data_IF_155769166636
#
_entry.id   IF_155769166636
#
_cell.length_a   1.000
_cell.length_b   1.000
_cell.length_c   1.000
_cell.angle_alpha   90.00
_cell.angle_beta   90.00
_cell.angle_gamma   90.00
#
_symmetry.space_group_name_H-M   'P 1'
#
loop_
_entity.id
_entity.type
_entity.pdbx_description
1 polymer ?
#
# COMPACT_ATOMS: atom_id res chain seq x y z
N UNK A 1 -3.54 9.43 14.17
CA UNK A 1 -3.34 10.21 13.70
C UNK A 1 -3.54 10.38 12.15
N UNK A 2 -4.12 11.41 11.38
CA UNK A 2 -4.39 11.53 9.77
C UNK A 2 -3.05 11.97 9.25
N UNK A 3 -2.72 12.18 8.52
CA UNK A 3 -1.78 12.48 7.82
C UNK A 3 -2.21 13.57 6.14
N UNK A 4 -2.86 14.65 6.53
CA UNK A 4 -3.85 15.32 5.55
C UNK A 4 -2.99 15.89 4.05
N UNK A 5 -1.67 16.10 4.23
CA UNK A 5 -0.92 16.51 2.85
C UNK A 5 -0.16 15.42 2.90
N UNK A 6 -0.04 14.04 2.95
CA UNK A 6 1.33 12.97 2.40
C UNK A 6 0.41 12.77 1.51
N UNK A 7 1.02 13.47 0.37
CA UNK A 7 0.60 12.88 -1.13
C UNK A 7 1.69 11.60 -1.56
N UNK A 8 2.70 11.54 -1.09
CA UNK A 8 4.01 10.43 -0.97
C UNK A 8 4.34 9.46 0.17
N UNK A 9 4.30 8.46 -0.02
CA UNK A 9 4.84 7.59 0.85
C UNK A 9 6.34 6.64 0.13
N UNK A 10 7.05 7.03 0.43
CA UNK A 10 8.40 6.26 -0.32
C UNK A 10 9.24 5.61 1.32
N UNK A 11 8.82 4.09 0.73
CA UNK A 11 10.20 3.67 1.95
C UNK A 11 10.90 2.04 1.12
N UNK A 12 11.15 2.27 0.12
CA UNK A 12 11.31 1.14 -0.35
C UNK A 12 12.95 0.85 -0.53
N UNK A 13 13.10 -0.52 -0.31
CA UNK A 13 14.62 -0.73 -0.22
C UNK A 13 15.12 -1.11 0.88
N UNK A 14 14.10 -1.19 1.74
CA UNK A 14 14.89 -1.32 3.33
C UNK A 14 14.52 -2.83 3.59
N UNK A 15 15.01 -2.64 5.25
CA UNK A 15 14.56 -4.08 6.00
C UNK A 15 13.47 -3.87 7.01
N UNK A 16 12.07 -3.26 6.68
CA UNK A 16 10.98 -2.78 7.06
C UNK A 16 10.07 -3.83 7.58
N UNK A 17 9.46 -4.44 8.88
CA UNK A 17 8.76 -6.05 8.75
C UNK A 17 8.01 -5.60 9.76
N UNK A 18 6.85 -6.79 9.79
CA UNK A 18 5.40 -7.08 10.56
C UNK A 18 4.72 -6.22 9.37
N UNK A 19 4.15 -5.87 10.04
CA UNK A 19 2.02 -5.82 9.43
C UNK A 19 1.83 -4.52 9.20
N UNK A 20 1.41 -4.14 8.37
CA UNK A 20 1.10 -2.54 8.09
C UNK A 20 -0.25 -2.08 8.73
N UNK A 21 0.07 -1.86 9.41
CA UNK A 21 -1.55 -1.42 10.73
C UNK A 21 -3.02 -0.66 9.66
N UNK A 22 -3.69 -1.03 10.16
CA UNK A 22 -4.79 -0.42 9.54
C UNK A 22 -5.63 1.00 9.63
N UNK A 23 -4.62 1.84 8.55
CA UNK A 23 -4.61 2.97 8.59
C UNK A 23 -5.66 3.83 7.16
N UNK A 24 -6.12 4.75 7.36
CA UNK A 24 -6.86 5.54 6.19
C UNK A 24 -5.61 5.94 5.72
N UNK A 25 -5.49 5.38 4.42
CA UNK A 25 -4.72 6.19 3.13
C UNK A 25 -5.76 6.77 1.94
N UNK A 26 -6.45 7.03 2.29
CA UNK A 26 -7.48 7.66 1.36
C UNK A 26 -6.88 8.68 0.58
N UNK A 27 -5.92 9.59 1.30
CA UNK A 27 -4.88 10.88 0.82
C UNK A 27 -4.02 10.20 0.04
N UNK A 28 -3.55 9.67 -0.20
CA UNK A 28 -2.10 9.11 -0.61
C UNK A 28 -2.51 8.31 -1.99
N UNK A 29 -1.42 9.62 -3.15
CA UNK A 29 -1.68 9.10 -4.42
C UNK A 29 -0.15 8.60 -5.13
N UNK A 30 0.47 8.32 -3.81
CA UNK A 30 2.03 7.52 -4.90
C UNK A 30 2.45 6.63 -3.33
N UNK A 31 2.91 5.23 -3.27
CA UNK A 31 2.74 4.46 -2.42
C UNK A 31 3.80 3.42 -2.87
N UNK A 32 5.04 3.83 -2.42
CA UNK A 32 6.25 2.33 -2.94
C UNK A 32 6.47 1.80 -1.50
N UNK A 33 6.17 0.67 -0.91
CA UNK A 33 6.76 -0.50 -0.40
C UNK A 33 7.78 -1.23 -0.35
N UNK A 34 7.86 -1.34 -1.95
CA UNK A 34 8.71 -2.56 -2.29
C UNK A 34 10.10 -2.76 -1.70
N UNK A 35 10.40 -4.05 -2.03
CA UNK A 35 11.83 -4.82 -1.53
C UNK A 35 11.94 -4.70 0.25
N UNK A 36 11.09 -4.91 0.93
CA UNK A 36 11.16 -4.55 2.21
C UNK A 36 10.79 -6.13 2.93
N UNK A 37 10.24 -6.58 4.05
CA UNK A 37 10.00 -8.00 4.78
C UNK A 37 8.74 -7.73 5.17
N UNK A 38 7.95 -6.86 4.61
CA UNK A 38 6.54 -6.42 5.77
C UNK A 38 5.50 -7.57 5.23
N UNK A 39 4.34 -7.77 6.24
CA UNK A 39 3.91 -9.27 6.11
C UNK A 39 2.40 -9.01 6.46
N UNK A 40 1.63 -10.00 6.05
CA UNK A 40 0.55 -9.80 6.95
C UNK A 40 -0.43 -9.24 5.29
N UNK A 41 -1.80 -9.13 5.78
CA UNK A 41 -2.92 -8.42 4.86
C UNK A 41 -2.65 -6.70 4.28
N UNK A 42 -2.46 -6.33 3.05
CA UNK A 42 -2.84 -4.98 2.64
C UNK A 42 -4.07 -4.45 3.11
N UNK A 43 -3.86 -3.62 4.19
CA UNK A 43 -4.93 -2.52 4.60
C UNK A 43 -6.11 -2.14 3.38
N UNK A 44 -7.34 -2.64 3.00
CA UNK A 44 -8.04 -2.39 2.12
C UNK A 44 -8.20 -1.33 1.86
N UNK A 45 -8.33 -0.01 2.93
CA UNK A 45 -8.63 1.50 2.70
C UNK A 45 -7.88 2.21 1.53
N UNK A 46 -7.36 1.75 0.97
CA UNK A 46 -6.72 2.87 -0.12
C UNK A 46 -7.98 3.43 -0.81
N UNK A 47 -7.64 4.86 -1.31
CA UNK A 47 -8.72 5.19 -1.49
C UNK A 47 -8.65 5.57 -3.19
N UNK A 48 -7.92 6.32 -3.92
CA UNK A 48 -7.27 6.01 -5.45
C UNK A 48 -6.33 6.33 -5.23
N UNK A 49 -5.49 5.62 -5.29
CA UNK A 49 -4.00 5.82 -5.65
C UNK A 49 -3.97 5.75 -7.08
N UNK A 50 -2.57 6.91 -7.33
CA UNK A 50 -2.20 6.95 -8.89
C UNK A 50 -1.45 5.72 -9.22
N UNK A 51 -0.16 5.23 -8.06
CA UNK A 51 0.48 4.26 -8.13
C UNK A 51 0.95 3.82 -6.86
N UNK A 52 0.62 2.40 -6.79
CA UNK A 52 1.07 1.20 -5.86
C UNK A 52 2.40 0.80 -5.94
N UNK A 53 2.84 -0.17 -5.03
CA UNK A 53 4.19 -1.38 -5.52
C UNK A 53 4.06 -2.13 -4.00
N UNK A 54 4.02 -3.02 -3.85
CA UNK A 54 4.12 -3.88 -2.60
C UNK A 54 4.71 -5.14 -3.27
N UNK A 55 5.98 -5.22 -3.95
CA UNK A 55 6.20 -5.78 -4.42
C UNK A 55 7.84 -6.08 -4.04
N UNK A 56 8.03 -7.57 -3.92
CA UNK A 56 9.13 -8.42 -2.56
C UNK A 56 9.02 -7.68 -1.49
N UNK A 57 8.14 -8.04 -1.05
CA UNK A 57 7.59 -7.92 0.33
C UNK A 57 6.86 -9.73 0.63
N UNK A 58 6.47 -10.03 1.77
CA UNK A 58 5.61 -11.16 2.65
C UNK A 58 4.24 -10.78 3.10
N UNK A 59 3.65 -10.06 1.97
CA UNK A 59 2.07 -10.03 2.17
C UNK A 59 1.32 -11.03 1.47
N UNK A 60 0.32 -11.43 2.17
CA UNK A 60 -0.63 -12.70 1.72
C UNK A 60 -1.88 -12.17 1.92
N UNK A 61 -3.17 -12.83 1.43
CA UNK A 61 -4.53 -12.88 1.46
C UNK A 61 -4.90 -11.63 0.47
N UNK A 62 -6.16 -11.24 -0.05
CA UNK A 62 -6.66 -10.91 -0.99
C UNK A 62 -6.87 -8.91 -0.75
N UNK A 63 -5.80 -8.76 -1.72
CA UNK A 63 -6.17 -7.05 -2.24
C UNK A 63 -7.87 -6.51 -2.15
N UNK A 64 -8.58 -6.57 -1.36
CA UNK A 64 -10.26 -6.05 -1.48
C UNK A 64 -10.03 -4.77 -2.25
N UNK A 65 -9.57 -4.46 -3.28
CA UNK A 65 -9.75 -3.26 -4.25
C UNK A 65 -11.29 -2.84 -3.46
N UNK A 66 -12.03 -1.74 -3.13
CA UNK A 66 -13.62 -1.23 -3.74
C UNK A 66 -13.58 -0.98 -5.45
N UNK A 67 -14.11 -2.31 -5.80
CA UNK A 67 -13.66 -2.16 -7.49
C UNK A 67 -14.59 -1.43 -8.28
N UNK A 68 -14.56 -0.08 -7.63
CA UNK A 68 -15.17 0.96 -9.02
C UNK A 68 -14.43 1.59 -9.58
N UNK A 69 -12.71 1.55 -9.88
CA UNK A 69 -11.91 2.34 -10.80
C UNK A 69 -10.92 1.61 -10.87
N UNK A 70 -10.09 0.56 -10.92
CA UNK A 70 -8.32 0.25 -11.15
C UNK A 70 -8.32 -1.07 -12.19
N UNK A 71 -8.75 -0.76 -13.87
CA UNK A 71 -8.67 -1.80 -14.66
C UNK A 71 -6.23 -2.53 -15.06
N UNK A 72 -5.60 -1.89 -14.09
CA UNK A 72 -4.30 -2.37 -13.95
C UNK A 72 -3.64 -2.77 -12.62
N UNK A 73 -3.52 -4.36 -12.93
CA UNK A 73 -2.66 -4.10 -11.55
C UNK A 73 -1.91 -5.82 -11.85
N UNK A 74 -0.55 -5.36 -12.72
CA UNK A 74 0.24 -6.21 -12.92
C UNK A 74 0.90 -6.86 -11.84
N UNK A 75 0.81 -8.32 -11.58
CA UNK A 75 1.62 -9.07 -10.19
C UNK A 75 3.13 -8.83 -10.75
#
# INVERSE_FOLDING_TARGET
MSLPQLFSINVSSNKLSGSIAYTNFSHIQIMDLSKNEFSGNIPITLGSPKWVDFSFNQFYGSISLNYQNLSLLSY
#
